data_IF_509579431129
#
_entry.id   IF_509579431129
#
_cell.length_a   1.000
_cell.length_b   1.000
_cell.length_c   1.000
_cell.angle_alpha   90.00
_cell.angle_beta   90.00
_cell.angle_gamma   90.00
#
_symmetry.space_group_name_H-M   'P 1'
#
loop_
_entity.id
_entity.type
_entity.pdbx_description
1 polymer ?
#
# COMPACT_ATOMS: atom_id res chain seq x y z
N UNK A 1 12.33 2.30 6.79
CA UNK A 1 12.38 1.13 6.40
C UNK A 1 12.69 0.91 5.03
N UNK A 2 13.65 -0.75 4.57
CA UNK A 2 13.89 -0.58 3.12
C UNK A 2 12.77 -0.91 1.74
N UNK A 3 12.65 -0.32 1.34
CA UNK A 3 11.88 -1.16 0.00
C UNK A 3 11.11 -2.17 0.16
N UNK A 4 12.26 -3.58 0.00
CA UNK A 4 11.93 -5.04 0.00
C UNK A 4 11.12 -4.92 1.35
N UNK A 5 11.47 -4.35 2.40
CA UNK A 5 10.20 -4.62 3.81
C UNK A 5 8.45 -3.97 3.58
N UNK A 6 8.90 -2.85 2.63
CA UNK A 6 7.38 -2.37 2.75
C UNK A 6 6.59 -2.93 1.67
N UNK A 7 6.90 -3.58 0.58
CA UNK A 7 6.92 -4.06 -0.49
C UNK A 7 6.17 -5.46 0.31
N UNK A 8 7.03 -6.16 0.62
CA UNK A 8 7.12 -7.30 1.49
C UNK A 8 5.50 -7.47 3.01
N UNK A 9 5.44 -6.07 3.37
CA UNK A 9 4.25 -6.20 4.39
C UNK A 9 3.30 -5.50 3.35
N UNK A 10 3.02 -4.81 2.63
CA UNK A 10 2.05 -4.31 1.38
C UNK A 10 1.26 -6.09 0.90
N UNK A 11 2.37 -7.17 0.70
CA UNK A 11 1.85 -8.06 -0.49
C UNK A 11 1.09 -8.90 1.00
N UNK A 12 1.47 -8.49 2.38
CA UNK A 12 1.23 -9.37 3.59
C UNK A 12 -0.09 -8.95 3.87
N UNK A 13 -0.20 -7.67 3.70
CA UNK A 13 -1.59 -6.82 4.06
C UNK A 13 -2.58 -7.62 3.25
N UNK A 14 -2.17 -7.72 1.55
CA UNK A 14 -3.20 -8.00 0.46
C UNK A 14 -3.74 -9.63 0.64
N UNK A 15 -2.93 -10.65 1.22
CA UNK A 15 -2.76 -11.90 1.53
C UNK A 15 -3.85 -11.83 2.81
N UNK A 16 -3.74 -10.55 3.22
CA UNK A 16 -4.75 -10.77 4.73
C UNK A 16 -6.44 -10.62 4.23
N UNK A 17 -6.66 -9.64 3.38
CA UNK A 17 -7.62 -9.02 3.04
C UNK A 17 -7.94 -10.11 1.82
N UNK A 18 -7.05 -10.76 1.41
CA UNK A 18 -7.66 -11.77 -0.04
C UNK A 18 -6.51 -12.99 0.24
N UNK A 19 -6.87 -14.02 1.32
CA UNK A 19 -6.10 -15.28 1.22
C UNK A 19 -6.18 -16.06 -0.11
N UNK A 20 -7.22 -15.79 -1.06
CA UNK A 20 -7.20 -16.36 -2.38
C UNK A 20 -5.86 -15.80 -3.15
N UNK A 21 -4.96 -14.68 -3.13
CA UNK A 21 -4.21 -14.70 -3.77
C UNK A 21 -3.52 -15.03 -4.21
N UNK A 22 -2.85 -15.91 -4.84
CA UNK A 22 -1.94 -16.58 -5.24
C UNK A 22 -0.91 -15.86 -6.23
N UNK A 23 -1.00 -14.60 -6.44
CA UNK A 23 -0.34 -14.09 -7.21
C UNK A 23 0.95 -13.62 -6.38
N UNK A 24 2.27 -13.56 -7.74
CA UNK A 24 3.68 -13.29 -6.97
C UNK A 24 3.67 -11.98 -6.43
N UNK A 25 5.15 -11.77 -6.15
CA UNK A 25 5.47 -10.61 -5.85
C UNK A 25 5.83 -9.28 -6.78
N UNK A 26 4.78 -9.29 -7.70
CA UNK A 26 5.22 -8.33 -8.83
C UNK A 26 4.88 -6.87 -7.97
N UNK A 27 5.95 -5.99 -7.77
CA UNK A 27 5.37 -5.24 -7.42
C UNK A 27 4.70 -3.59 -8.66
N UNK A 28 4.82 -4.22 -10.11
CA UNK A 28 3.67 -3.71 -11.11
C UNK A 28 2.88 -3.97 -11.59
N UNK A 29 2.20 -5.07 -10.18
CA UNK A 29 1.06 -5.47 -10.50
C UNK A 29 0.26 -4.43 -9.47
N UNK A 30 -1.21 -4.07 -10.60
CA UNK A 30 -2.20 -2.57 -9.75
C UNK A 30 -2.89 -4.55 -9.05
N UNK A 31 -3.25 -3.17 -7.99
CA UNK A 31 -4.50 -3.74 -7.05
C UNK A 31 -5.47 -4.95 -7.54
N UNK A 32 -6.05 -3.81 -8.39
CA UNK A 32 -7.62 -4.50 -9.38
C UNK A 32 -6.60 -6.00 -10.10
N UNK A 33 -5.56 -5.75 -10.41
CA UNK A 33 -5.16 -7.05 -11.40
C UNK A 33 -4.27 -8.10 -10.26
N UNK A 34 -4.26 -7.94 -9.01
CA UNK A 34 -4.08 -8.43 -8.00
C UNK A 34 -5.45 -9.09 -7.65
N UNK A 35 -6.42 -8.63 -7.93
CA UNK A 35 -7.95 -9.26 -7.51
C UNK A 35 -8.50 -8.53 -6.18
N UNK A 36 -7.64 -7.28 -6.10
CA UNK A 36 -8.13 -6.96 -5.08
C UNK A 36 -9.33 -6.00 -5.25
N UNK A 37 -10.12 -6.21 -4.57
CA UNK A 37 -11.49 -5.08 -4.82
C UNK A 37 -11.37 -3.53 -4.75
N UNK A 38 -12.08 -2.40 -5.10
CA UNK A 38 -11.98 -1.89 -4.30
C UNK A 38 -12.26 -1.07 -3.01
N UNK A 39 -13.15 -2.02 -2.88
CA UNK A 39 -13.60 -1.54 -0.94
C UNK A 39 -12.17 -2.02 -0.29
N UNK A 40 -11.40 -3.56 -0.86
CA UNK A 40 -10.43 -3.93 -0.16
C UNK A 40 -9.24 -2.82 -0.04
N UNK A 41 -9.20 -2.16 -1.48
CA UNK A 41 -7.97 -1.72 -1.46
C UNK A 41 -8.29 -0.49 -0.57
N UNK A 42 -9.25 0.19 -0.40
CA UNK A 42 -9.43 1.36 0.67
C UNK A 42 -8.75 0.78 2.43
N UNK A 43 -9.67 -0.36 2.52
CA UNK A 43 -9.05 -0.69 3.80
C UNK A 43 -7.76 -1.13 3.65
N UNK A 44 -6.66 -1.75 2.16
CA UNK A 44 -5.58 -2.16 2.65
C UNK A 44 -4.52 -0.80 2.57
N UNK A 45 -4.84 0.40 2.06
CA UNK A 45 -4.29 1.27 2.07
C UNK A 45 -4.25 2.21 3.47
N UNK A 46 -5.59 2.05 4.09
CA UNK A 46 -5.89 2.59 5.40
C UNK A 46 -4.57 1.78 6.62
N UNK A 47 -5.19 0.25 6.49
CA UNK A 47 -4.32 -1.09 7.32
C UNK A 47 -2.44 -0.72 6.83
N UNK A 48 -2.24 0.24 5.40
CA UNK A 48 -0.56 0.61 4.96
C UNK A 48 -0.66 1.81 5.70
N UNK A 49 -1.51 2.87 5.84
CA UNK A 49 -1.26 4.24 6.55
C UNK A 49 -0.93 3.93 8.04
N UNK A 50 -1.91 3.59 8.83
CA UNK A 50 -1.48 2.76 10.11
C UNK A 50 -0.49 1.99 10.21
N UNK A 51 0.02 1.01 9.32
CA UNK A 51 0.87 0.09 9.37
C UNK A 51 2.53 1.07 9.41
N UNK A 52 2.53 1.97 8.76
CA UNK A 52 3.87 2.61 8.37
C UNK A 52 3.57 3.91 8.77
N UNK A 53 2.77 4.55 9.71
CA UNK A 53 2.41 5.86 10.08
C UNK A 53 2.52 6.91 9.25
N UNK A 54 2.08 6.61 7.92
CA UNK A 54 1.92 7.27 7.05
C UNK A 54 0.12 8.27 6.80
N UNK A 55 0.50 9.51 5.96
CA UNK A 55 -1.43 9.67 5.92
C UNK A 55 -1.50 9.79 4.30
N UNK A 56 -2.44 8.97 3.88
CA UNK A 56 -2.46 8.97 1.87
C UNK A 56 -3.82 10.19 1.94
N UNK A 57 -3.52 11.36 1.24
CA UNK A 57 -4.87 11.93 0.71
C UNK A 57 -5.57 11.30 -0.07
N UNK A 58 -6.88 11.41 -0.11
CA UNK A 58 -7.31 11.05 -1.00
C UNK A 58 -7.60 11.48 -2.48
N UNK A 59 -6.15 12.71 -2.75
CA UNK A 59 -6.38 13.45 -3.84
C UNK A 59 -5.27 12.49 -4.70
N UNK A 60 -4.42 11.81 -3.71
CA UNK A 60 -3.40 10.78 -4.00
C UNK A 60 -3.58 9.38 -4.03
N UNK A 61 -4.69 8.64 -3.19
CA UNK A 61 -5.64 7.39 -3.18
C UNK A 61 -5.49 6.95 -4.35
N UNK A 62 -6.55 7.61 -5.79
CA UNK A 62 -6.66 6.89 -6.82
C UNK A 62 -5.05 6.79 -7.85
N UNK A 63 -4.14 7.57 -7.46
CA UNK A 63 -2.82 7.43 -7.85
C UNK A 63 -1.71 6.21 -7.93
N UNK A 64 -2.12 5.59 -6.65
CA UNK A 64 -1.59 4.50 -6.07
C UNK A 64 -2.38 3.20 -6.68
N UNK A 65 -2.45 3.02 -7.79
CA UNK A 65 -3.00 2.11 -8.27
C UNK A 65 -1.85 0.72 -8.34
N UNK A 66 -0.60 0.87 -8.11
CA UNK A 66 0.36 -0.21 -8.18
C UNK A 66 0.69 -0.24 -6.45
N UNK A 67 1.28 -1.75 -6.37
CA UNK A 67 2.03 -2.08 -5.32
C UNK A 67 3.41 -1.02 -5.02
N UNK A 68 4.31 -0.47 -6.03
CA UNK A 68 5.22 -0.02 -6.50
C UNK A 68 4.97 1.13 -5.74
N UNK A 69 3.63 2.36 -6.67
CA UNK A 69 3.22 3.44 -5.65
C UNK A 69 3.11 3.24 -4.60
N UNK A 70 2.59 2.30 -3.74
CA UNK A 70 2.02 2.63 -2.65
C UNK A 70 3.24 2.34 -2.02
N UNK A 71 4.10 1.60 -1.87
CA UNK A 71 5.55 1.40 -1.58
C UNK A 71 6.27 2.54 -1.85
N UNK A 72 6.28 2.82 -2.99
CA UNK A 72 7.19 4.42 -2.88
C UNK A 72 7.03 5.44 -2.08
N UNK A 73 5.32 6.11 -2.54
CA UNK A 73 4.56 6.33 -1.28
C UNK A 73 5.12 6.66 0.04
N UNK A 74 4.82 5.61 0.64
CA UNK A 74 5.30 4.84 2.35
C UNK A 74 6.71 5.33 1.82
N UNK A 75 7.72 4.95 1.50
CA UNK A 75 9.07 5.82 2.10
C UNK A 75 9.44 6.58 1.51
N UNK A 76 9.03 7.63 0.58
CA UNK A 76 9.23 9.11 0.81
C UNK A 76 8.62 9.50 1.64
N UNK A 77 7.08 9.18 2.58
CA UNK A 77 6.00 9.94 3.37
C UNK A 77 6.68 9.31 5.04
N UNK A 78 7.20 8.00 5.08
CA UNK A 78 7.78 7.39 6.17
C UNK A 78 8.29 8.51 7.09
N UNK A 79 9.24 9.62 6.68
CA UNK A 79 9.54 10.54 6.98
C UNK A 79 9.20 11.99 7.72
N UNK A 80 7.99 12.11 7.00
CA UNK A 80 7.63 13.40 7.64
C UNK A 80 6.55 12.81 8.68
N UNK A 81 6.50 12.93 9.76
CA UNK A 81 6.08 13.24 10.84
C UNK A 81 6.64 14.58 11.16
N UNK A 82 6.55 15.57 10.34
CA UNK A 82 6.94 17.13 10.19
C UNK A 82 6.09 18.15 9.54
N UNK A 83 4.56 17.93 10.43
CA UNK A 83 3.95 19.23 10.36
C UNK A 83 2.81 19.53 9.92
N UNK A 84 2.36 19.66 11.07
CA UNK A 84 1.11 20.41 11.13
C UNK A 84 0.66 20.61 12.79
N UNK A 85 1.83 21.88 13.18
CA UNK A 85 1.12 22.34 14.61
C UNK A 85 0.75 23.55 14.15
#
# INVERSE_FOLDING_TARGET
MNRAEVVAEIFALIKRFLPEYEGGNDESISFTAAGVDSLTTVDLIVASESKFGVEIPDTELPKLTTVSDLADYVMQHESDESGAA
#
